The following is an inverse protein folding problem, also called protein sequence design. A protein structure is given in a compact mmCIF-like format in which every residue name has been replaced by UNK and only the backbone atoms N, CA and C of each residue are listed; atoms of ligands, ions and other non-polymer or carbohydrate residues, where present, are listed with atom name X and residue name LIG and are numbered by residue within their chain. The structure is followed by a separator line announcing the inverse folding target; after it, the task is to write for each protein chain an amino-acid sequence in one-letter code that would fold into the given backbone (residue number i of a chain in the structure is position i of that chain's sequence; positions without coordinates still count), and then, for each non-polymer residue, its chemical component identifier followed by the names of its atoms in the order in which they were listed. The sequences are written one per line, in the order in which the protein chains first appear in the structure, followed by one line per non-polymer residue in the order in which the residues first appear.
data_IF_924774155020
#
_entry.id   IF_924774155020
#
_cell.length_a   1.000
_cell.length_b   1.000
_cell.length_c   1.000
_cell.angle_alpha   90.00
_cell.angle_beta   90.00
_cell.angle_gamma   90.00
#
_symmetry.space_group_name_H-M   'P 1'
#
loop_
_entity.id
_entity.type
_entity.pdbx_description
1 polymer ?
#
# COMPACT_ATOMS: atom_id res chain seq x y z
N UNK A 1 -8.65 25.25 15.04
CA UNK A 1 -7.94 24.24 13.91
C UNK A 1 -9.05 23.66 12.94
N UNK A 2 -8.88 24.05 12.13
CA UNK A 2 -9.94 23.43 11.14
C UNK A 2 -9.51 21.67 10.94
N UNK A 3 -10.92 21.03 11.94
CA UNK A 3 -10.67 19.73 12.10
C UNK A 3 -10.65 18.89 10.16
N UNK A 4 -9.24 18.65 10.07
CA UNK A 4 -9.42 17.92 8.41
C UNK A 4 -10.16 16.79 8.36
N UNK A 5 -10.90 16.47 7.54
CA UNK A 5 -11.92 15.56 6.90
C UNK A 5 -10.57 13.90 6.80
N UNK A 6 -10.55 12.79 7.58
CA UNK A 6 -10.27 11.77 7.52
C UNK A 6 -10.55 11.50 6.58
N UNK A 7 -11.43 11.26 5.80
CA UNK A 7 -11.33 10.97 4.17
C UNK A 7 -11.19 12.40 2.63
N UNK A 8 -10.66 12.59 3.12
CA UNK A 8 -10.27 13.91 2.30
C UNK A 8 -9.91 13.83 0.96
N UNK A 9 -9.19 12.03 0.82
CA UNK A 9 -9.17 12.01 -0.88
C UNK A 9 -9.89 11.32 -1.10
N UNK A 10 -10.45 9.48 -0.78
CA UNK A 10 -11.09 8.31 -0.75
C UNK A 10 -12.50 8.94 -1.01
N UNK A 11 -13.47 9.66 -0.38
CA UNK A 11 -13.99 10.82 -0.89
C UNK A 11 -14.54 10.60 -1.98
N UNK A 12 -13.77 10.97 -3.21
CA UNK A 12 -13.74 11.22 -4.20
C UNK A 12 -14.31 9.94 -5.30
N UNK A 13 -13.43 8.91 -4.93
CA UNK A 13 -13.78 7.59 -5.33
C UNK A 13 -15.21 6.52 -5.13
N UNK A 14 -15.56 7.03 -3.87
CA UNK A 14 -16.49 6.53 -3.36
C UNK A 14 -17.95 6.80 -2.84
N UNK A 15 -18.05 7.93 -2.73
CA UNK A 15 -19.29 9.41 -2.40
C UNK A 15 -19.74 9.25 -3.80
N UNK A 16 -21.25 9.39 -3.78
CA UNK A 16 -22.09 9.64 -5.29
C UNK A 16 -22.40 8.31 -5.30
N UNK A 17 -23.67 8.83 -6.36
CA UNK A 17 -24.28 7.78 -6.91
C UNK A 17 -23.96 7.09 -8.18
N UNK A 18 -23.01 8.23 -9.05
CA UNK A 18 -21.94 7.79 -10.16
C UNK A 18 -20.82 7.16 -9.34
N UNK A 19 -20.47 6.82 -8.48
CA UNK A 19 -19.56 6.32 -7.55
C UNK A 19 -20.57 4.36 -7.65
N UNK A 20 -21.24 4.33 -7.78
CA UNK A 20 -21.80 3.16 -7.31
C UNK A 20 -20.95 1.64 -8.10
N UNK A 21 -20.31 1.90 -9.37
CA UNK A 21 -19.43 0.49 -10.21
C UNK A 21 -18.07 0.66 -9.06
N UNK A 22 -17.85 2.09 -8.88
CA UNK A 22 -16.24 1.77 -7.98
C UNK A 22 -16.39 0.75 -6.26
N UNK A 23 -17.63 1.17 -5.79
CA UNK A 23 -18.34 0.33 -4.97
C UNK A 23 -18.46 -1.00 -5.34
N UNK A 24 -19.17 -1.55 -6.56
CA UNK A 24 -19.52 -2.97 -6.65
C UNK A 24 -18.16 -4.01 -6.62
N UNK A 25 -17.37 -2.78 -7.55
CA UNK A 25 -15.66 -3.76 -7.65
C UNK A 25 -15.34 -3.99 -5.87
N UNK A 26 -15.11 -3.13 -5.06
CA UNK A 26 -14.54 -3.12 -3.42
C UNK A 26 -15.78 -4.18 -2.78
N UNK A 27 -16.74 -4.15 -3.06
CA UNK A 27 -17.59 -4.93 -2.67
C UNK A 27 -17.60 -6.41 -3.11
N UNK A 28 -17.31 -6.75 -4.21
CA UNK A 28 -16.65 -8.27 -4.74
C UNK A 28 -15.46 -8.77 -3.92
N UNK A 29 -14.88 -8.14 -3.94
CA UNK A 29 -13.92 -8.61 -3.07
C UNK A 29 -13.62 -8.49 -1.03
N UNK A 30 -14.94 -8.49 -1.05
CA UNK A 30 -15.33 -8.39 0.58
C UNK A 30 -15.28 -7.34 1.46
N UNK A 31 -14.92 -5.81 0.79
CA UNK A 31 -15.66 -4.67 1.48
C UNK A 31 -16.72 -4.35 1.61
N UNK A 32 -17.24 -4.15 3.54
CA UNK A 32 -18.65 -3.70 3.24
C UNK A 32 -18.90 -2.24 3.08
N UNK A 33 -20.68 -1.64 3.15
CA UNK A 33 -20.39 -0.58 3.35
C UNK A 33 -19.80 0.69 4.52
N UNK A 34 -20.16 -0.28 5.07
CA UNK A 34 -19.14 0.51 6.65
C UNK A 34 -17.42 0.87 6.12
N UNK A 35 -16.97 -0.46 5.68
CA UNK A 35 -15.68 -0.22 5.49
C UNK A 35 -15.33 0.70 4.46
N UNK A 36 -16.26 0.76 3.23
CA UNK A 36 -15.78 1.68 2.40
C UNK A 36 -16.64 3.56 3.48
N UNK A 37 -17.02 3.51 3.84
CA UNK A 37 -17.46 4.60 4.66
C UNK A 37 -16.29 4.96 5.50
N UNK A 38 -15.26 4.41 5.55
CA UNK A 38 -14.29 4.73 6.82
C UNK A 38 -12.98 5.71 5.39
N UNK A 39 -12.07 6.03 6.54
CA UNK A 39 -10.90 6.34 5.48
C UNK A 39 -10.02 5.31 4.98
N UNK A 40 -9.23 5.71 3.60
CA UNK A 40 -8.72 3.94 3.19
C UNK A 40 -7.15 4.62 3.26
N UNK A 41 -6.48 3.21 3.85
CA UNK A 41 -4.92 3.55 4.33
C UNK A 41 -4.93 2.55 3.29
N UNK A 42 -3.76 2.94 2.14
CA UNK A 42 -2.56 2.46 2.12
C UNK A 42 -1.52 1.39 2.47
N UNK A 43 -1.71 0.13 2.10
CA UNK A 43 -0.32 -0.68 2.76
C UNK A 43 0.52 -1.37 1.70
N UNK A 44 1.42 -0.15 2.02
CA UNK A 44 2.47 -0.70 1.13
C UNK A 44 3.23 -1.29 1.39
N UNK A 45 3.76 -2.66 0.65
CA UNK A 45 4.85 -3.50 1.48
C UNK A 45 5.99 -3.79 0.02
N UNK A 46 7.09 -4.10 0.58
CA UNK A 46 7.88 -4.32 -0.44
C UNK A 46 8.40 -6.49 -0.03
N UNK A 47 7.13 -6.90 0.03
CA UNK A 47 7.74 -8.62 0.76
C UNK A 47 8.15 -9.59 -0.86
N UNK A 48 8.98 -9.92 -0.59
CA UNK A 48 9.40 -10.67 -1.33
C UNK A 48 10.07 -12.38 -0.82
N UNK A 49 10.06 -13.32 -1.60
CA UNK A 49 10.99 -14.65 -1.05
C UNK A 49 12.21 -14.28 -1.86
N UNK A 50 12.76 -13.90 -2.37
CA UNK A 50 13.98 -13.60 -2.64
C UNK A 50 14.90 -13.37 -2.03
N UNK A 51 14.99 -12.91 -0.75
CA UNK A 51 15.60 -12.99 0.10
C UNK A 51 15.17 -12.34 1.88
N UNK A 52 16.29 -12.80 2.60
CA UNK A 52 15.73 -12.50 4.40
C UNK A 52 15.03 -10.85 4.78
N UNK A 53 15.81 -10.15 4.07
CA UNK A 53 15.36 -9.01 4.63
C UNK A 53 14.32 -8.25 4.34
N UNK A 54 13.31 -8.78 3.31
CA UNK A 54 11.63 -8.72 2.54
C UNK A 54 10.87 -9.74 3.80
N UNK A 55 11.67 -10.43 3.70
CA UNK A 55 10.34 -12.55 4.10
C UNK A 55 9.57 -12.06 4.92
N UNK A 56 10.02 -11.38 5.93
CA UNK A 56 8.45 -11.34 6.98
C UNK A 56 7.73 -9.76 7.09
N UNK A 57 8.16 -8.92 5.96
CA UNK A 57 7.20 -8.13 5.89
C UNK A 57 5.49 -8.33 5.71
N UNK A 58 5.36 -9.54 4.89
CA UNK A 58 3.77 -10.10 4.68
C UNK A 58 3.19 -10.37 5.53
N UNK A 59 3.69 -10.65 7.10
CA UNK A 59 3.37 -10.86 8.55
C UNK A 59 3.32 -9.84 9.28
N UNK A 60 4.28 -8.59 9.07
CA UNK A 60 4.10 -7.14 9.39
C UNK A 60 3.05 -6.77 8.75
N UNK A 61 2.93 -6.43 7.73
CA UNK A 61 1.57 -5.92 7.09
C UNK A 61 -0.02 -6.57 7.94
N UNK A 62 -0.16 -7.61 8.13
CA UNK A 62 -1.15 -8.37 8.53
C UNK A 62 -1.29 -7.47 10.36
N UNK A 63 0.05 -7.42 10.95
CA UNK A 63 -0.09 -6.77 12.28
C UNK A 63 -0.55 -4.72 12.32
N UNK A 64 -0.04 -4.56 11.04
CA UNK A 64 -0.35 -3.14 10.66
C UNK A 64 -1.80 -3.07 9.98
N UNK A 65 -2.61 -3.37 9.38
CA UNK A 65 -3.75 -4.00 9.16
C UNK A 65 -4.62 -4.08 10.22
N UNK A 66 -4.30 -4.66 11.12
CA UNK A 66 -5.02 -5.26 12.67
C UNK A 66 -5.26 -3.52 13.44
N UNK A 67 -4.18 -2.71 13.21
CA UNK A 67 -3.98 -1.41 14.35
C UNK A 67 -4.98 -0.33 13.25
N UNK A 68 -4.92 -0.17 11.74
CA UNK A 68 -5.31 0.50 11.24
C UNK A 68 -7.26 0.08 11.10
N UNK A 69 -7.65 -1.11 10.84
CA UNK A 69 -8.99 -1.32 11.72
C UNK A 69 -9.57 -0.89 12.91
N UNK A 70 -8.38 -1.24 14.04
CA UNK A 70 -8.77 -0.93 15.37
C UNK A 70 -8.87 0.93 15.72
N UNK A 71 -8.13 1.37 15.03
CA UNK A 71 -7.77 3.24 15.10
C UNK A 71 -9.60 3.07 13.94
N UNK A 72 -10.23 2.63 13.16
CA UNK A 72 -11.37 3.48 12.62
C UNK A 72 -11.15 3.54 11.22
N UNK A 73 -10.18 3.05 10.84
CA UNK A 73 -9.53 2.88 9.50
C UNK A 73 -10.02 1.71 8.24
N UNK A 74 -9.97 1.83 6.96
CA UNK A 74 -9.81 0.50 6.01
C UNK A 74 -8.63 0.11 5.58
N UNK A 75 -7.65 -0.51 5.89
CA UNK A 75 -6.53 -1.11 5.04
C UNK A 75 -6.86 -1.79 3.63
N UNK A 76 -6.30 -1.13 2.48
CA UNK A 76 -5.93 -2.10 1.26
C UNK A 76 -4.28 -2.12 1.45
N UNK A 77 -4.12 -3.55 1.38
CA UNK A 77 -2.66 -3.61 1.17
C UNK A 77 -2.20 -3.97 -0.62
N UNK A 78 -0.88 -3.52 -0.77
CA UNK A 78 0.08 -3.24 -1.79
C UNK A 78 1.57 -4.32 -1.94
N UNK A 79 1.51 -4.60 -3.08
CA UNK A 79 3.00 -5.17 -2.99
C UNK A 79 4.26 -3.52 -4.11
N UNK A 80 5.22 -3.92 -4.23
CA UNK A 80 6.36 -3.56 -4.99
C UNK A 80 7.29 -4.41 -4.80
N UNK A 81 8.12 -3.85 -5.88
CA UNK A 81 9.67 -4.95 -6.35
C UNK A 81 10.29 -5.12 -4.97
N UNK A 82 11.63 -5.65 -4.53
CA UNK A 82 12.77 -5.15 -3.88
C UNK A 82 13.61 -5.74 -4.64
N UNK A 83 15.11 -5.47 -4.39
CA UNK A 83 16.52 -5.99 -4.89
C UNK A 83 17.29 -6.20 -3.80
N UNK A 84 18.43 -7.20 -3.63
CA UNK A 84 18.96 -7.78 -2.56
C UNK A 84 20.43 -7.32 -3.02
N UNK A 85 21.13 -6.48 -2.72
CA UNK A 85 22.34 -6.31 -2.60
C UNK A 85 23.58 -7.37 -2.07
N UNK A 86 22.64 -7.85 -1.24
CA UNK A 86 23.71 -8.95 -0.50
C UNK A 86 23.95 -10.60 -1.46
N UNK A 87 22.41 -10.13 -2.07
CA UNK A 87 22.68 -11.86 -3.20
C UNK A 87 23.13 -11.16 -4.40
N UNK A 88 22.75 -10.17 -5.24
CA UNK A 88 23.42 -9.71 -6.35
C UNK A 88 24.64 -9.33 -6.62
N UNK A 89 25.19 -8.69 -5.65
CA UNK A 89 26.72 -8.27 -5.68
C UNK A 89 27.90 -9.37 -6.22
N UNK A 90 28.45 -8.37 -7.55
CA UNK A 90 29.59 -8.90 -8.13
C UNK A 90 29.28 -9.55 -9.55
N UNK A 91 27.31 -9.34 -9.55
CA UNK A 91 27.09 -9.52 -10.98
C UNK A 91 26.51 -8.48 -11.63
N UNK A 92 26.05 -9.16 -12.82
CA UNK A 92 25.11 -8.15 -13.97
C UNK A 92 24.17 -7.91 -13.15
N UNK A 93 23.42 -8.30 -12.43
CA UNK A 93 21.78 -8.12 -11.56
C UNK A 93 22.28 -7.11 -10.53
N UNK A 94 23.28 -6.67 -10.16
CA UNK A 94 23.96 -5.37 -9.23
C UNK A 94 22.97 -3.94 -10.17
N UNK A 95 23.62 -3.96 -11.70
CA UNK A 95 23.33 -2.65 -12.23
C UNK A 95 21.71 -2.40 -12.15
N UNK A 96 20.85 -3.43 -11.41
CA UNK A 96 19.11 -3.03 -11.20
C UNK A 96 19.52 -2.42 -9.50
N UNK A 97 20.15 -2.81 -8.68
CA UNK A 97 20.34 -2.34 -7.32
C UNK A 97 19.83 -0.58 -7.64
N UNK A 98 20.29 0.53 -7.53
CA UNK A 98 20.20 1.29 -7.42
C UNK A 98 18.53 1.61 -8.16
N UNK A 99 18.11 1.80 -8.87
CA UNK A 99 17.17 1.76 -10.17
C UNK A 99 15.84 1.28 -9.82
N UNK A 100 16.09 0.39 -8.48
CA UNK A 100 15.09 0.02 -7.83
C UNK A 100 14.22 1.23 -6.90
N UNK A 101 15.27 1.57 -5.89
CA UNK A 101 14.59 2.76 -5.13
C UNK A 101 13.61 3.73 -6.25
N UNK A 102 13.79 3.80 -7.36
CA UNK A 102 13.26 4.84 -8.33
C UNK A 102 11.67 4.26 -8.66
N UNK A 103 11.40 2.73 -9.02
CA UNK A 103 10.74 2.29 -9.72
C UNK A 103 9.72 1.98 -8.00
N UNK A 104 10.47 1.86 -7.21
CA UNK A 104 9.71 0.97 -5.35
C UNK A 104 8.60 2.74 -5.60
N UNK A 105 9.56 4.19 -5.66
CA UNK A 105 8.49 5.12 -5.19
C UNK A 105 7.75 5.33 -6.28
N UNK A 106 8.10 5.57 -7.62
CA UNK A 106 7.29 5.43 -8.59
C UNK A 106 5.63 4.78 -8.21
N UNK A 107 6.02 3.06 -8.29
CA UNK A 107 5.38 2.61 -8.27
C UNK A 107 4.41 2.42 -6.89
N UNK A 108 4.96 3.10 -5.73
CA UNK A 108 4.14 3.62 -4.28
C UNK A 108 3.35 4.82 -5.01
N UNK A 109 3.69 5.78 -5.29
CA UNK A 109 3.06 6.70 -5.75
C UNK A 109 1.96 6.68 -6.76
N UNK A 110 2.28 5.47 -7.74
CA UNK A 110 1.10 5.33 -8.86
C UNK A 110 -0.27 4.86 -7.97
N UNK A 111 0.36 4.03 -7.16
CA UNK A 111 -1.34 3.04 -6.55
C UNK A 111 -1.99 4.02 -5.52
N UNK A 112 -1.16 4.98 -4.98
CA UNK A 112 -1.95 5.96 -3.68
C UNK A 112 -2.22 7.01 -4.32
N UNK A 113 -1.63 7.28 -5.56
CA UNK A 113 -2.84 8.61 -6.12
C UNK A 113 -3.58 8.07 -6.98
N UNK A 114 -3.42 6.53 -7.74
CA UNK A 114 -4.58 5.78 -8.90
C UNK A 114 -6.19 5.79 -7.57
N UNK A 115 -5.51 5.17 -6.69
CA UNK A 115 -6.71 4.27 -5.60
C UNK A 115 -7.12 5.78 -4.55
N UNK A 116 -6.29 7.04 -4.63
CA UNK A 116 -6.52 8.23 -3.73
C UNK A 116 -6.93 7.63 -2.08
N UNK A 117 -5.98 7.27 -1.39
CA UNK A 117 -5.57 6.83 -0.56
C UNK A 117 -5.67 7.89 0.67
N UNK A 118 -6.42 8.18 2.18
CA UNK A 118 -6.22 8.90 2.48
C UNK A 118 -4.58 9.09 3.65
N UNK A 119 -4.62 7.97 3.72
CA UNK A 119 -3.16 8.30 4.31
C UNK A 119 -1.91 6.74 3.82
N UNK A 120 -1.18 6.76 4.27
CA UNK A 120 -0.22 5.27 3.69
C UNK A 120 0.87 4.83 4.76
N UNK A 121 1.55 3.47 4.86
CA UNK A 121 1.54 2.64 5.88
C UNK A 121 2.46 2.46 4.88
N UNK A 122 4.13 2.37 4.97
CA UNK A 122 5.00 1.93 4.12
C UNK A 122 5.95 0.85 4.64
N UNK A 123 6.05 -0.02 4.29
CA UNK A 123 6.86 -1.41 5.08
C UNK A 123 8.64 -1.59 3.98
N UNK A 124 9.54 -1.40 4.31
CA UNK A 124 10.61 -1.94 4.05
C UNK A 124 11.45 -2.06 4.48
N UNK A 125 12.35 -3.42 3.98
CA UNK A 125 13.48 -3.91 4.75
C UNK A 125 15.02 -3.91 4.11
N UNK A 126 14.89 -4.00 2.78
CA UNK A 126 16.26 -3.63 2.54
C UNK A 126 16.99 -2.45 2.02
N UNK A 127 17.68 -2.20 1.15
CA UNK A 127 18.98 -1.06 1.18
C UNK A 127 17.80 -0.10 0.37
N UNK A 128 17.82 -0.27 -0.84
CA UNK A 128 16.43 0.49 -1.63
C UNK A 128 15.49 0.02 -1.27
#
# INVERSE_FOLDING_TARGET
MSTLDPRHRSRTLYEGRDRAPARSYLKAIGFTDEDIARPIVGIASTWTETMPCNFNLRRLADHVKRGVREAGGTPMEFNTIAISDGITMGTEGMKTSLVSREVIADSIELVGRGHMFDAMVVLVGCDK
#
